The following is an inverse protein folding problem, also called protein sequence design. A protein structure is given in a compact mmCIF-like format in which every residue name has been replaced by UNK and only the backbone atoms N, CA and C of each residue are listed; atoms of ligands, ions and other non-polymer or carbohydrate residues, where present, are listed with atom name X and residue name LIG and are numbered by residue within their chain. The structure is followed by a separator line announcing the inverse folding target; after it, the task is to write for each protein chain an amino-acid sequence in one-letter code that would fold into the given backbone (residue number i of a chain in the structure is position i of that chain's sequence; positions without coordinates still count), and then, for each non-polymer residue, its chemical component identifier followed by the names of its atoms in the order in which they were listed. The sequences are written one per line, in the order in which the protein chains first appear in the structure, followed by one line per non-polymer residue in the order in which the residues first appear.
data_IF_204368963141
#
_entry.id   IF_204368963141
#
_cell.length_a   1.000
_cell.length_b   1.000
_cell.length_c   1.000
_cell.angle_alpha   90.00
_cell.angle_beta   90.00
_cell.angle_gamma   90.00
#
_symmetry.space_group_name_H-M   'P 1'
#
loop_
_entity.id
_entity.type
_entity.pdbx_description
1 polymer ?
#
# COMPACT_ATOMS: atom_id res chain seq x y z
N UNK A 1 -3.83 8.90 10.56
CA UNK A 1 -4.32 7.46 10.16
C UNK A 1 -3.70 6.13 9.73
N UNK A 2 -3.44 5.42 10.67
CA UNK A 2 -2.68 3.86 10.50
C UNK A 2 -3.65 2.93 9.87
N UNK A 3 -3.50 2.64 8.55
CA UNK A 3 -4.63 1.46 8.15
C UNK A 3 -2.84 1.13 6.93
N UNK A 4 -2.03 0.12 7.74
CA UNK A 4 -1.21 -0.53 7.76
C UNK A 4 -2.04 -1.86 7.75
N UNK A 5 -2.72 -2.48 6.92
CA UNK A 5 -3.74 -3.48 6.95
C UNK A 5 -3.68 -4.26 8.78
N UNK A 6 -4.50 -4.42 9.53
CA UNK A 6 -4.20 -4.74 10.91
C UNK A 6 -4.27 -6.20 11.22
N UNK A 7 -4.03 -6.87 10.26
CA UNK A 7 -4.25 -8.69 10.04
C UNK A 7 -2.80 -9.00 9.91
N UNK A 8 -2.26 -9.22 11.16
CA UNK A 8 -0.82 -10.02 11.69
C UNK A 8 -1.74 -11.99 11.48
N UNK A 9 -2.45 -11.71 10.57
CA UNK A 9 -3.20 -13.43 10.45
C UNK A 9 -2.58 -14.11 10.09
N UNK A 10 -2.10 -15.37 10.37
CA UNK A 10 -1.17 -16.20 9.76
C UNK A 10 -1.40 -16.28 8.08
N UNK A 11 -0.40 -15.83 7.42
CA UNK A 11 -0.66 -15.66 5.76
C UNK A 11 0.40 -16.76 5.42
N UNK A 12 -0.43 -17.82 4.91
CA UNK A 12 -0.03 -18.60 3.49
C UNK A 12 0.90 -18.08 2.92
N UNK A 13 2.68 -18.80 2.69
CA UNK A 13 3.38 -18.47 1.91
C UNK A 13 2.53 -18.94 0.38
N UNK A 14 2.96 -17.77 -0.47
CA UNK A 14 2.61 -18.23 -1.83
C UNK A 14 3.27 -19.11 -2.70
N UNK A 15 3.41 -20.19 -3.21
CA UNK A 15 4.15 -21.36 -3.57
C UNK A 15 5.32 -20.20 -5.02
N UNK A 16 4.78 -19.45 -4.96
CA UNK A 16 6.12 -18.90 -5.83
C UNK A 16 7.02 -17.45 -5.12
N UNK A 17 8.24 -18.07 -4.69
CA UNK A 17 8.65 -16.70 -4.08
C UNK A 17 8.33 -15.36 -4.19
N UNK A 18 8.47 -15.49 -5.50
CA UNK A 18 8.39 -13.31 -6.40
C UNK A 18 7.13 -13.10 -6.10
N UNK A 19 6.28 -13.96 -6.17
CA UNK A 19 4.78 -12.89 -6.18
C UNK A 19 4.56 -13.25 -4.39
N UNK A 20 4.86 -13.96 -3.31
CA UNK A 20 4.93 -13.98 -1.87
C UNK A 20 5.94 -12.59 -1.54
N UNK A 21 7.40 -12.42 -2.18
CA UNK A 21 7.54 -11.03 -1.56
C UNK A 21 6.91 -9.83 -2.14
N UNK A 22 6.68 -9.74 -3.18
CA UNK A 22 5.78 -8.83 -3.76
C UNK A 22 4.54 -8.67 -2.84
N UNK A 23 4.08 -9.18 -2.16
CA UNK A 23 2.66 -8.90 -1.79
C UNK A 23 3.15 -8.35 -0.29
N UNK A 24 4.49 -9.47 0.20
CA UNK A 24 4.61 -9.07 1.66
C UNK A 24 5.43 -7.64 1.80
N UNK A 25 5.51 -6.93 0.59
CA UNK A 25 6.09 -5.41 0.61
C UNK A 25 4.86 -4.60 0.82
N UNK A 26 3.77 -4.59 -0.09
CA UNK A 26 2.60 -4.41 -0.50
C UNK A 26 1.95 -4.30 1.00
N UNK A 27 2.04 -5.37 1.48
CA UNK A 27 0.98 -5.40 2.98
C UNK A 27 1.82 -4.32 3.80
N UNK A 28 2.96 -3.95 3.88
CA UNK A 28 3.43 -3.59 4.67
C UNK A 28 3.75 -1.90 4.62
N UNK A 29 2.71 -1.73 3.45
CA UNK A 29 3.07 -0.07 2.92
C UNK A 29 4.39 0.51 1.70
N UNK A 30 5.28 -0.75 1.30
CA UNK A 30 6.23 -0.56 0.67
C UNK A 30 5.66 -0.04 -0.83
N UNK A 31 5.45 0.93 -1.06
CA UNK A 31 5.21 1.69 -2.50
C UNK A 31 5.69 2.73 -2.57
N UNK A 32 6.11 3.81 -3.53
CA UNK A 32 6.78 4.84 -3.95
C UNK A 32 5.94 6.11 -2.87
N UNK A 33 4.73 5.86 -2.80
CA UNK A 33 4.05 6.90 -2.34
C UNK A 33 3.48 6.83 -0.67
N UNK A 34 3.76 5.31 -0.26
CA UNK A 34 3.08 5.03 1.12
C UNK A 34 4.54 4.82 2.12
N UNK A 35 5.77 4.71 1.61
CA UNK A 35 7.13 4.56 2.01
C UNK A 35 7.75 5.65 3.17
N UNK A 36 8.18 6.35 2.00
CA UNK A 36 8.82 7.56 2.21
C UNK A 36 8.60 8.06 3.37
N UNK A 37 7.22 8.40 3.87
CA UNK A 37 6.68 9.09 4.44
C UNK A 37 6.61 8.57 5.93
N UNK A 38 6.33 7.16 5.96
CA UNK A 38 7.05 5.94 7.18
C UNK A 38 8.13 6.38 7.48
N UNK A 39 9.04 6.18 6.51
CA UNK A 39 10.45 6.29 7.18
C UNK A 39 10.66 7.18 7.58
N UNK A 40 10.47 8.46 7.43
CA UNK A 40 10.96 9.93 7.28
C UNK A 40 10.33 10.39 8.22
N UNK A 41 8.59 9.48 9.41
CA UNK A 41 7.66 9.98 9.98
C UNK A 41 7.28 11.84 9.39
N UNK A 42 6.66 11.75 8.12
CA UNK A 42 6.20 12.86 7.38
C UNK A 42 4.73 12.57 7.19
N UNK A 43 4.48 13.34 7.11
CA UNK A 43 2.66 13.30 6.87
C UNK A 43 2.68 12.62 5.67
N UNK A 44 1.70 11.81 5.20
CA UNK A 44 1.05 11.11 4.13
C UNK A 44 1.24 12.07 3.18
N UNK A 45 1.10 12.22 1.76
CA UNK A 45 1.21 12.56 0.59
C UNK A 45 -0.33 12.22 0.56
N UNK A 46 -1.29 13.21 -0.34
CA UNK A 46 -2.03 13.07 -0.59
C UNK A 46 -2.58 12.77 -2.45
N UNK A 47 -3.41 11.93 -2.41
CA UNK A 47 -3.82 11.28 -3.87
C UNK A 47 -4.50 13.02 -4.71
N UNK A 48 -3.98 13.31 -5.68
CA UNK A 48 -3.94 14.65 -6.65
C UNK A 48 -5.60 14.77 -6.18
N UNK A 49 -6.14 13.51 -7.01
CA UNK A 49 -7.44 13.53 -7.44
C UNK A 49 -8.62 12.84 -6.60
N UNK A 50 -8.20 12.15 -5.40
CA UNK A 50 -9.45 11.93 -4.94
C UNK A 50 -8.86 12.62 -3.63
N UNK A 51 -8.07 13.29 -3.47
CA UNK A 51 -7.88 14.14 -1.91
C UNK A 51 -7.96 13.54 -0.51
N UNK A 52 -7.62 12.17 -0.93
CA UNK A 52 -7.34 11.35 0.34
C UNK A 52 -5.98 11.51 0.58
N UNK A 53 -5.06 10.82 1.89
CA UNK A 53 -4.21 10.23 1.77
C UNK A 53 -3.68 9.12 1.14
N UNK A 54 -2.45 8.97 0.65
CA UNK A 54 -2.13 7.52 -0.19
C UNK A 54 -2.04 6.78 1.05
N UNK A 55 -2.88 5.12 0.53
CA UNK A 55 -2.77 3.54 1.17
C UNK A 55 -2.58 3.10 -0.03
N UNK A 56 -1.90 1.62 0.42
CA UNK A 56 -1.60 0.42 -0.79
C UNK A 56 -3.66 0.28 -1.38
N UNK A 57 -4.24 0.30 -0.22
CA UNK A 57 -5.59 -0.13 -0.68
C UNK A 57 -6.08 1.03 -1.29
N UNK A 58 -6.07 2.33 -1.29
CA UNK A 58 -6.15 3.11 -1.98
C UNK A 58 -5.52 3.17 -3.07
N UNK A 59 -4.24 3.15 -3.57
CA UNK A 59 -3.60 2.89 -4.94
C UNK A 59 -3.83 1.53 -5.70
N UNK A 60 -4.70 0.31 -4.92
CA UNK A 60 -4.77 -0.73 -5.71
C UNK A 60 -6.31 -1.07 -6.13
N UNK A 61 -7.16 -0.20 -5.01
CA UNK A 61 -8.57 -0.38 -5.16
C UNK A 61 -9.40 0.64 -5.66
N UNK A 62 -9.38 1.26 -4.67
CA UNK A 62 -10.03 2.52 -4.49
C UNK A 62 -9.59 3.67 -5.50
N UNK A 63 -8.42 3.87 -6.11
CA UNK A 63 -8.02 4.94 -7.05
C UNK A 63 -8.41 4.89 -8.65
N UNK A 64 -9.13 5.35 -8.93
CA UNK A 64 -10.18 5.59 -10.00
C UNK A 64 -9.01 6.26 -11.29
N UNK A 65 -7.63 6.70 -11.13
CA UNK A 65 -6.91 6.93 -11.89
C UNK A 65 -6.17 5.92 -12.43
N UNK A 66 -6.15 4.48 -12.05
CA UNK A 66 -5.58 2.88 -12.42
C UNK A 66 -6.24 2.45 -12.47
N UNK A 67 -7.68 2.27 -12.91
CA UNK A 67 -8.36 1.38 -13.72
C UNK A 67 -9.04 1.63 -14.98
N UNK A 68 -8.58 3.15 -15.10
CA UNK A 68 -9.04 3.70 -16.87
C UNK A 68 -8.19 3.89 -17.77
N UNK A 69 -6.84 3.05 -17.56
CA UNK A 69 -6.03 2.83 -18.52
C UNK A 69 -5.50 1.68 -19.15
#
# INVERSE_FOLDING_TARGET
MRSIYPSTSHWTALPVRRHDVRLTRLRIGHTRFTHRHLLLGENAPECPSCKVPYSVYHILIDCHILIDW
#
